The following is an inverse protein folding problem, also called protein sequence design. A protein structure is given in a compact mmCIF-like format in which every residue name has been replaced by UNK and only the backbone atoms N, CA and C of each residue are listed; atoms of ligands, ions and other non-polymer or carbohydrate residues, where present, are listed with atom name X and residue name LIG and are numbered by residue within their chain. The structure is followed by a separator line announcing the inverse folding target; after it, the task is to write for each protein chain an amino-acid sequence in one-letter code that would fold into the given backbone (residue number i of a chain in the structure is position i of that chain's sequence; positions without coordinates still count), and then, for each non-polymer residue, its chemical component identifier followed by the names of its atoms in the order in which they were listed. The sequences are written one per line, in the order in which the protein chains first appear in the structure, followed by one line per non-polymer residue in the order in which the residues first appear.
data_IF_662191896821
#
_entry.id   IF_662191896821
#
_cell.length_a   1.000
_cell.length_b   1.000
_cell.length_c   1.000
_cell.angle_alpha   90.00
_cell.angle_beta   90.00
_cell.angle_gamma   90.00
#
_symmetry.space_group_name_H-M   'P 1'
#
loop_
_entity.id
_entity.type
_entity.pdbx_description
1 polymer ?
#
# COMPACT_ATOMS: atom_id res chain seq x y z
N UNK A 1 -22.23 11.90 -12.74
CA UNK A 1 -22.86 12.35 -11.63
C UNK A 1 -21.29 13.79 -11.54
N UNK A 2 -22.00 15.05 -10.87
CA UNK A 2 -21.11 16.27 -10.64
C UNK A 2 -21.56 16.45 -8.73
N UNK A 3 -20.49 16.47 -7.88
CA UNK A 3 -20.27 17.05 -6.65
C UNK A 3 -19.32 17.59 -6.67
N UNK A 4 -19.53 18.64 -5.87
CA UNK A 4 -18.67 19.94 -5.46
C UNK A 4 -17.60 20.19 -6.61
N UNK A 5 -18.20 20.18 -8.62
CA UNK A 5 -17.69 20.48 -9.03
C UNK A 5 -16.77 19.21 -9.94
N UNK A 6 -16.75 18.44 -8.89
CA UNK A 6 -15.81 17.04 -9.83
C UNK A 6 -16.80 16.30 -10.70
N UNK A 7 -16.44 15.57 -11.71
CA UNK A 7 -17.11 14.47 -12.51
C UNK A 7 -16.77 13.24 -12.28
N UNK A 8 -17.98 12.89 -11.78
CA UNK A 8 -17.45 11.00 -11.57
C UNK A 8 -19.01 10.43 -12.79
N UNK A 9 -18.42 9.26 -12.89
CA UNK A 9 -19.39 8.57 -13.70
C UNK A 9 -20.52 7.73 -12.55
N UNK A 10 -21.35 7.74 -13.32
CA UNK A 10 -22.60 8.37 -12.10
C UNK A 10 -23.06 5.99 -11.84
N UNK A 11 -22.30 5.47 -12.98
CA UNK A 11 -22.98 3.87 -12.77
C UNK A 11 -21.65 3.60 -11.79
N UNK A 12 -22.27 2.31 -11.19
CA UNK A 12 -21.00 2.45 -9.91
C UNK A 12 -20.52 2.77 -8.66
N UNK A 13 -21.06 4.26 -8.60
CA UNK A 13 -21.01 5.14 -7.58
C UNK A 13 -21.87 4.66 -6.51
N UNK A 14 -20.96 4.21 -5.10
CA UNK A 14 -21.61 3.94 -3.53
C UNK A 14 -21.78 5.20 -2.89
N UNK A 15 -23.09 5.25 -2.01
CA UNK A 15 -22.87 6.59 -1.76
C UNK A 15 -23.15 5.84 -0.22
N UNK A 16 -22.62 6.65 1.10
CA UNK A 16 -22.81 6.38 2.52
C UNK A 16 -24.42 6.64 2.87
N UNK A 17 -25.02 6.42 3.90
CA UNK A 17 -26.66 6.38 4.21
C UNK A 17 -26.79 7.88 3.83
N UNK A 18 -26.46 8.83 4.12
CA UNK A 18 -26.69 9.87 4.07
C UNK A 18 -26.57 10.69 2.80
N UNK A 19 -26.44 10.00 1.61
CA UNK A 19 -25.95 10.55 0.19
C UNK A 19 -24.81 10.89 0.09
N UNK A 20 -24.01 11.20 1.06
CA UNK A 20 -22.67 11.33 0.27
C UNK A 20 -21.73 10.51 -0.39
N UNK A 21 -21.16 10.57 -1.32
CA UNK A 21 -20.40 9.76 -2.16
C UNK A 21 -19.05 9.17 -1.55
N UNK A 22 -19.35 7.65 -1.00
CA UNK A 22 -18.34 6.91 -0.11
C UNK A 22 -17.16 6.37 -1.47
N UNK A 23 -17.60 5.63 -2.58
CA UNK A 23 -16.64 5.50 -3.80
C UNK A 23 -17.51 6.18 -5.22
N UNK A 24 -16.70 6.13 -6.04
CA UNK A 24 -16.64 6.88 -7.29
C UNK A 24 -15.83 6.53 -8.06
N UNK A 25 -15.29 6.32 -9.65
CA UNK A 25 -14.97 6.39 -10.83
C UNK A 25 -14.67 7.64 -11.05
N UNK A 26 -13.33 8.43 -11.09
CA UNK A 26 -13.72 9.57 -11.80
C UNK A 26 -13.70 10.30 -13.15
N UNK A 27 -14.03 11.05 -13.72
CA UNK A 27 -14.83 10.93 -15.22
C UNK A 27 -13.04 11.40 -15.95
N UNK A 28 -12.40 11.92 -15.21
CA UNK A 28 -10.87 12.78 -16.34
C UNK A 28 -10.12 13.03 -14.64
N UNK A 29 -9.03 13.42 -14.88
CA UNK A 29 -8.06 14.17 -13.90
C UNK A 29 -8.74 15.15 -13.23
N UNK A 30 -8.49 15.01 -11.91
CA UNK A 30 -9.30 16.22 -10.81
C UNK A 30 -8.34 15.99 -9.83
N UNK A 31 -8.18 17.47 -9.35
CA UNK A 31 -7.57 17.97 -8.20
C UNK A 31 -8.60 17.82 -7.33
N UNK A 32 -8.63 16.67 -5.97
CA UNK A 32 -9.71 16.26 -4.80
C UNK A 32 -8.87 16.81 -3.19
N UNK A 33 -9.16 18.07 -2.72
CA UNK A 33 -8.70 18.31 -1.45
C UNK A 33 -6.89 18.73 -1.61
N UNK A 34 -6.50 19.18 -2.91
CA UNK A 34 -5.02 19.48 -3.52
C UNK A 34 -3.64 18.34 -3.80
N UNK A 35 -4.65 16.91 -3.81
CA UNK A 35 -3.98 16.13 -4.05
C UNK A 35 -4.33 15.60 -5.69
N UNK A 36 -3.54 15.70 -7.02
CA UNK A 36 -4.18 15.26 -8.51
C UNK A 36 -4.27 13.94 -8.57
N UNK A 37 -5.81 13.63 -8.79
CA UNK A 37 -5.95 12.44 -8.47
C UNK A 37 -6.55 12.29 -10.26
N UNK A 38 -6.15 11.07 -10.62
CA UNK A 38 -6.07 10.36 -11.96
C UNK A 38 -7.68 9.90 -12.39
N UNK A 39 -7.58 10.68 -13.40
CA UNK A 39 -9.01 9.94 -14.56
C UNK A 39 -9.06 8.86 -14.42
N UNK A 40 -10.30 7.68 -14.68
CA UNK A 40 -10.92 6.49 -14.73
C UNK A 40 -10.54 5.59 -13.66
N UNK A 41 -10.04 6.39 -12.51
CA UNK A 41 -9.75 5.84 -11.46
C UNK A 41 -10.79 5.97 -10.48
N UNK A 42 -10.64 4.89 -9.57
CA UNK A 42 -11.82 4.98 -8.47
C UNK A 42 -10.88 5.83 -7.22
N UNK A 43 -12.04 6.84 -6.32
CA UNK A 43 -11.15 7.22 -5.48
C UNK A 43 -12.66 6.66 -4.31
N UNK A 44 -12.14 7.01 -3.46
CA UNK A 44 -12.37 6.55 -1.46
C UNK A 44 -13.13 7.78 -0.93
N UNK A 45 -13.74 7.61 -0.40
CA UNK A 45 -14.07 9.04 0.95
C UNK A 45 -14.54 8.25 2.23
N UNK A 46 -14.10 9.23 3.58
CA UNK A 46 -14.19 9.02 4.80
C UNK A 46 -16.05 9.52 4.77
N UNK A 47 -16.55 8.88 5.91
CA UNK A 47 -18.13 9.77 5.94
C UNK A 47 -17.81 11.16 6.01
N UNK A 48 -16.68 11.44 6.57
CA UNK A 48 -16.68 12.89 6.87
C UNK A 48 -16.39 13.96 5.33
N UNK A 49 -16.34 13.29 4.32
CA UNK A 49 -16.14 13.65 3.13
C UNK A 49 -14.37 13.93 2.61
N UNK A 50 -13.93 13.51 3.65
CA UNK A 50 -12.21 13.57 3.54
C UNK A 50 -11.64 12.33 2.45
N UNK A 51 -10.82 12.57 1.11
CA UNK A 51 -10.29 11.47 0.56
C UNK A 51 -9.07 10.31 1.77
N UNK A 52 -9.82 9.13 1.30
CA UNK A 52 -9.42 8.28 1.49
C UNK A 52 -8.18 7.20 1.05
N UNK A 53 -8.81 7.42 -0.41
CA UNK A 53 -7.93 7.04 -1.28
C UNK A 53 -8.07 7.53 -2.73
N UNK A 54 -6.83 7.60 -3.49
CA UNK A 54 -7.12 8.16 -4.95
C UNK A 54 -5.89 7.13 -5.67
N UNK A 55 -5.77 7.30 -7.17
CA UNK A 55 -4.55 6.82 -7.80
C UNK A 55 -4.40 8.28 -8.32
N UNK A 56 -3.33 8.81 -7.67
CA UNK A 56 -2.09 9.94 -8.29
C UNK A 56 -1.56 9.96 -9.62
N UNK A 57 -2.07 11.16 -10.57
CA UNK A 57 -1.91 10.83 -12.11
C UNK A 57 -0.28 11.53 -11.95
N UNK A 58 0.05 12.26 -11.31
CA UNK A 58 1.65 12.54 -10.98
C UNK A 58 2.37 12.84 -9.78
N UNK A 59 3.43 12.80 -9.63
CA UNK A 59 3.90 13.15 -8.28
C UNK A 59 3.97 14.37 -7.50
N UNK A 60 3.45 14.16 -6.33
CA UNK A 60 2.82 15.02 -5.02
C UNK A 60 3.87 15.31 -4.15
N UNK A 61 4.01 16.17 -2.94
CA UNK A 61 4.23 15.94 -1.90
C UNK A 61 3.15 16.25 -0.91
N UNK A 62 3.41 15.57 -0.05
CA UNK A 62 1.89 14.89 1.30
C UNK A 62 2.66 15.52 2.34
N UNK A 63 2.64 15.77 2.65
CA UNK A 63 3.39 16.28 4.67
C UNK A 63 4.89 16.05 4.36
N UNK A 64 5.42 16.38 3.02
CA UNK A 64 6.60 16.88 3.32
C UNK A 64 7.11 15.30 2.46
N UNK A 65 6.33 14.51 1.85
CA UNK A 65 6.99 13.07 1.34
C UNK A 65 6.61 13.18 0.13
N UNK A 66 7.49 13.00 -0.99
CA UNK A 66 7.70 12.90 -2.63
C UNK A 66 6.90 11.49 -2.75
N UNK A 67 5.67 11.47 -3.06
CA UNK A 67 4.94 11.10 -3.39
C UNK A 67 4.75 10.31 -4.75
N UNK A 68 5.28 9.02 -5.58
CA UNK A 68 5.17 8.69 -7.01
C UNK A 68 3.42 9.17 -7.63
N UNK A 69 3.47 9.19 -8.95
CA UNK A 69 1.96 8.31 -9.36
C UNK A 69 1.81 7.27 -8.89
N UNK A 70 0.27 6.68 -8.60
CA UNK A 70 0.14 5.86 -8.17
C UNK A 70 -0.89 5.97 -7.14
N UNK A 71 -1.35 4.64 -6.62
CA UNK A 71 -2.08 4.70 -5.42
C UNK A 71 -1.41 5.26 -4.37
N UNK A 72 -2.43 6.21 -3.60
CA UNK A 72 -2.35 6.66 -2.53
C UNK A 72 -3.63 6.12 -1.15
N UNK A 73 -3.01 6.41 0.10
CA UNK A 73 -3.84 6.22 0.68
C UNK A 73 -3.55 7.78 1.94
N UNK A 74 -4.72 8.03 2.28
CA UNK A 74 -4.38 8.94 3.24
C UNK A 74 -5.38 8.72 4.23
N UNK A 75 -4.93 9.09 5.57
CA UNK A 75 -5.67 9.19 7.06
C UNK A 75 -7.29 10.24 6.78
N UNK A 76 -8.08 10.41 7.99
CA UNK A 76 -8.82 11.29 7.28
C UNK A 76 -8.99 12.71 7.52
N UNK A 77 -7.43 12.66 8.83
CA UNK A 77 -7.09 14.20 8.74
C UNK A 77 -6.05 14.50 7.26
N UNK A 78 -5.80 13.82 6.53
CA UNK A 78 -5.70 14.46 5.51
C UNK A 78 -4.09 13.74 5.48
N UNK A 79 -3.69 13.36 6.46
CA UNK A 79 -1.90 13.14 6.24
C UNK A 79 -1.73 12.02 5.49
N UNK A 80 -0.49 11.39 4.85
CA UNK A 80 0.07 10.71 3.78
C UNK A 80 -0.82 9.53 5.32
N UNK A 81 -1.00 8.02 4.93
CA UNK A 81 -1.21 7.09 5.12
C UNK A 81 -0.23 6.16 4.51
N UNK A 82 -0.09 5.68 3.10
CA UNK A 82 0.52 4.97 2.23
C UNK A 82 0.67 5.33 0.92
N UNK A 83 1.66 5.49 0.26
CA UNK A 83 2.24 5.68 -1.09
C UNK A 83 3.59 5.08 -1.60
N UNK A 84 3.91 4.72 -2.80
CA UNK A 84 5.24 4.61 -3.34
C UNK A 84 5.67 5.77 -3.45
N UNK A 85 7.38 6.30 -3.43
CA UNK A 85 8.37 7.46 -2.74
C UNK A 85 8.52 7.80 -4.68
N UNK A 86 8.30 8.85 -4.82
CA UNK A 86 9.08 9.36 -5.94
C UNK A 86 10.90 9.59 -5.56
N UNK A 87 11.16 9.79 -4.78
CA UNK A 87 12.35 10.11 -4.17
C UNK A 87 12.56 9.53 -2.81
N UNK A 88 13.73 9.33 -2.67
CA UNK A 88 14.42 8.57 -1.55
C UNK A 88 13.87 9.30 -0.16
N UNK A 89 13.76 9.30 1.07
CA UNK A 89 13.01 10.07 2.14
C UNK A 89 13.92 9.26 3.61
N UNK A 90 14.28 10.01 4.17
CA UNK A 90 14.85 9.73 5.76
C UNK A 90 13.91 9.53 6.40
N UNK A 91 13.08 8.65 7.31
CA UNK A 91 11.91 8.73 8.42
C UNK A 91 12.71 8.70 9.57
N UNK A 92 13.19 9.54 10.51
CA UNK A 92 14.01 9.49 11.51
C UNK A 92 15.14 8.60 11.55
N UNK A 93 15.97 8.72 10.63
CA UNK A 93 16.92 8.16 10.67
C UNK A 93 16.91 7.04 9.91
N UNK A 94 16.25 6.25 9.20
CA UNK A 94 15.56 5.05 8.64
C UNK A 94 15.46 5.90 7.10
N UNK A 95 16.74 5.01 6.55
CA UNK A 95 16.42 5.91 4.91
C UNK A 95 16.37 4.75 4.25
N UNK A 96 14.68 4.98 3.19
CA UNK A 96 14.23 4.79 2.54
C UNK A 96 14.13 5.39 1.10
N UNK A 97 14.77 3.88 0.00
CA UNK A 97 14.81 4.76 -1.55
C UNK A 97 13.96 4.79 -1.99
N UNK A 98 13.58 5.31 -3.05
CA UNK A 98 12.36 5.49 -4.25
C UNK A 98 11.99 4.61 -4.72
N UNK A 99 10.73 4.78 -5.09
CA UNK A 99 10.11 3.33 -5.71
C UNK A 99 9.69 2.61 -4.30
N UNK A 100 10.61 2.49 -3.21
CA UNK A 100 9.37 2.05 -2.24
C UNK A 100 8.09 2.50 -1.41
N UNK A 101 7.24 1.45 -1.41
CA UNK A 101 6.49 2.05 -0.64
C UNK A 101 6.57 2.20 1.05
N UNK A 102 5.76 3.11 1.41
CA UNK A 102 5.52 2.84 2.74
C UNK A 102 4.32 3.16 3.45
N UNK A 103 3.87 2.31 4.87
CA UNK A 103 3.03 3.19 5.65
C UNK A 103 3.64 3.79 6.60
N UNK A 104 2.72 4.94 6.92
CA UNK A 104 3.05 6.16 8.30
C UNK A 104 1.82 5.86 8.74
N UNK A 105 1.99 6.05 10.52
CA UNK A 105 0.83 7.03 11.12
C UNK A 105 0.26 8.18 10.30
N UNK A 106 -0.48 8.53 11.65
CA UNK A 106 -1.54 10.03 11.43
C UNK A 106 0.08 11.09 11.87
N UNK A 107 1.11 10.91 12.19
CA UNK A 107 1.67 11.96 12.82
C UNK A 107 3.18 12.18 11.89
N UNK A 108 3.01 10.61 10.78
CA UNK A 108 3.90 10.77 9.29
C UNK A 108 4.97 9.74 9.74
N UNK A 109 5.23 8.96 10.91
CA UNK A 109 5.92 8.12 11.67
C UNK A 109 6.14 6.99 10.79
N UNK A 110 6.96 6.17 10.15
CA UNK A 110 7.18 5.12 9.43
C UNK A 110 6.81 4.47 10.65
N UNK A 111 5.83 3.07 10.19
CA UNK A 111 5.63 1.76 10.55
C UNK A 111 5.57 0.66 9.71
N UNK A 112 5.91 0.84 8.68
CA UNK A 112 6.79 -0.07 7.63
C UNK A 112 7.06 0.49 6.19
N UNK A 113 8.01 -0.35 5.57
CA UNK A 113 8.24 0.28 3.99
C UNK A 113 8.46 -1.20 3.38
N UNK A 114 8.37 -1.44 2.04
CA UNK A 114 8.76 -2.34 0.95
C UNK A 114 10.01 -2.20 1.04
N UNK A 115 10.38 -3.29 0.91
CA UNK A 115 12.06 -3.57 0.46
C UNK A 115 12.46 -4.73 -1.00
N UNK A 116 12.65 -4.28 -2.31
CA UNK A 116 12.83 -5.30 -3.36
C UNK A 116 14.21 -6.20 -3.15
N UNK A 117 14.24 -7.37 -3.37
CA UNK A 117 15.01 -8.30 -2.28
C UNK A 117 16.15 -8.72 -4.41
N UNK A 118 17.13 -8.46 -4.52
CA UNK A 118 17.98 -9.02 -5.58
C UNK A 118 17.65 -10.34 -6.00
N UNK A 119 17.46 -11.14 -4.50
CA UNK A 119 18.07 -12.96 -4.88
C UNK A 119 17.25 -13.21 -3.46
N UNK A 120 16.83 -14.42 -3.18
CA UNK A 120 16.50 -15.30 -1.95
C UNK A 120 17.03 -14.97 -1.32
N UNK A 121 16.63 -14.37 0.22
CA UNK A 121 17.79 -13.76 0.76
C UNK A 121 16.69 -14.20 2.32
N UNK A 122 18.03 -14.04 3.61
CA UNK A 122 16.92 -13.84 4.83
C UNK A 122 17.07 -12.53 4.60
N UNK A 123 15.56 -12.10 5.60
CA UNK A 123 15.04 -11.11 6.19
C UNK A 123 14.53 -11.44 7.76
N UNK A 124 15.41 -10.46 8.92
CA UNK A 124 15.11 -10.99 10.27
C UNK A 124 15.37 -12.81 10.36
N UNK A 125 15.92 -13.27 9.58
CA UNK A 125 16.50 -14.64 9.78
C UNK A 125 15.36 -15.23 9.09
N UNK A 126 14.26 -14.98 8.25
CA UNK A 126 13.48 -15.87 7.48
C UNK A 126 14.21 -15.66 5.75
N UNK A 127 13.73 -17.20 5.55
CA UNK A 127 14.40 -17.14 4.03
C UNK A 127 12.58 -16.92 2.99
N UNK A 128 13.16 -15.62 2.78
CA UNK A 128 12.50 -14.41 1.93
C UNK A 128 13.02 -14.80 0.41
N UNK A 129 11.42 -15.12 -0.68
CA UNK A 129 11.52 -15.12 -2.13
C UNK A 129 11.95 -13.74 -2.44
N UNK A 130 12.62 -13.43 -3.69
CA UNK A 130 13.04 -12.45 -4.02
C UNK A 130 11.89 -11.97 -5.77
N UNK A 131 10.84 -12.90 -5.43
CA UNK A 131 9.49 -12.69 -6.22
C UNK A 131 8.59 -11.66 -5.50
N UNK A 132 9.02 -11.35 -4.77
CA UNK A 132 8.31 -10.21 -3.85
C UNK A 132 8.57 -9.41 -2.90
N UNK A 133 8.05 -8.37 -2.91
CA UNK A 133 8.76 -7.31 -1.83
C UNK A 133 8.55 -7.91 -0.68
N UNK A 134 9.45 -7.58 0.63
CA UNK A 134 9.58 -7.95 1.73
C UNK A 134 8.71 -6.40 2.27
N UNK A 135 8.07 -6.78 3.16
CA UNK A 135 7.52 -5.62 4.26
C UNK A 135 8.78 -5.48 5.51
N UNK A 136 8.98 -4.40 5.41
CA UNK A 136 9.77 -4.22 6.98
C UNK A 136 9.79 -3.37 7.94
N UNK A 137 9.50 -3.42 9.46
CA UNK A 137 9.57 -2.24 10.13
C UNK A 137 11.08 -1.22 9.92
N UNK A 138 10.51 -0.41 10.72
CA UNK A 138 11.77 0.28 10.87
C UNK A 138 13.16 0.34 11.32
N UNK A 139 13.02 -1.07 12.48
CA UNK A 139 14.06 -1.71 13.06
C UNK A 139 14.55 -2.60 11.87
N UNK A 140 13.88 -3.19 10.84
CA UNK A 140 14.62 -3.78 9.72
C UNK A 140 13.96 -5.39 9.97
N UNK A 141 13.29 -5.63 11.17
CA UNK A 141 12.17 -6.72 11.16
C UNK A 141 11.58 -7.00 10.27
N UNK A 142 10.95 -8.18 9.12
CA UNK A 142 9.90 -8.41 8.81
C UNK A 142 8.76 -7.90 9.38
N UNK A 143 7.57 -7.54 8.34
CA UNK A 143 6.07 -7.36 8.92
C UNK A 143 5.54 -7.93 7.81
N UNK A 144 5.91 -8.62 6.68
CA UNK A 144 5.19 -8.85 5.84
C UNK A 144 6.57 -9.82 4.74
N UNK A 145 6.44 -11.09 4.36
CA UNK A 145 7.46 -11.74 3.58
C UNK A 145 6.65 -13.16 3.22
N UNK A 146 7.47 -13.35 2.00
CA UNK A 146 6.64 -14.87 1.54
C UNK A 146 8.13 -15.90 1.01
N UNK A 147 8.25 -16.36 1.91
CA UNK A 147 8.84 -18.16 2.45
C UNK A 147 9.48 -18.09 0.75
N UNK A 148 10.91 -18.15 0.73
CA UNK A 148 11.67 -19.32 -0.73
C UNK A 148 11.43 -20.57 -0.41
N UNK A 149 12.15 -21.10 1.16
CA UNK A 149 11.92 -22.23 1.25
C UNK A 149 10.95 -22.23 2.66
N UNK A 150 10.52 -23.64 3.15
CA UNK A 150 10.22 -24.21 4.35
C UNK A 150 10.58 -23.94 5.32
N UNK A 151 10.11 -23.11 6.49
CA UNK A 151 10.18 -22.82 7.68
C UNK A 151 9.66 -22.81 8.76
N UNK A 152 10.30 -23.05 9.68
CA UNK A 152 10.11 -23.30 11.54
C UNK A 152 10.09 -21.80 12.47
N UNK A 153 8.81 -21.85 12.20
CA UNK A 153 8.66 -20.33 13.49
C UNK A 153 7.46 -20.79 14.59
N UNK A 154 8.19 -20.00 15.90
CA UNK A 154 7.83 -20.39 17.36
C UNK A 154 7.14 -21.99 17.12
N UNK A 155 8.05 -22.98 16.59
CA UNK A 155 7.74 -24.39 16.74
C UNK A 155 6.58 -24.96 15.61
N UNK A 156 6.10 -23.91 14.78
CA UNK A 156 5.24 -24.60 13.68
C UNK A 156 5.69 -24.07 12.39
N UNK A 157 5.82 -25.22 11.58
CA UNK A 157 6.37 -25.30 10.07
C UNK A 157 5.48 -24.69 9.14
N UNK A 158 6.07 -23.99 8.60
CA UNK A 158 5.34 -22.92 7.23
C UNK A 158 6.12 -23.52 5.63
N UNK A 159 5.18 -23.82 4.58
CA UNK A 159 5.60 -24.07 3.83
C UNK A 159 6.29 -22.82 2.88
N UNK A 160 7.34 -23.65 1.65
CA UNK A 160 7.54 -22.50 0.58
C UNK A 160 6.27 -21.57 0.15
N UNK A 161 6.67 -20.49 -0.08
CA UNK A 161 5.49 -19.68 -0.70
C UNK A 161 4.53 -19.00 0.10
N UNK A 162 4.63 -19.54 1.94
CA UNK A 162 3.90 -18.84 2.68
C UNK A 162 4.10 -17.55 2.39
N UNK A 163 3.01 -16.84 2.17
CA UNK A 163 3.25 -15.71 2.76
C UNK A 163 2.90 -15.15 4.13
N UNK A 164 3.63 -15.00 4.95
CA UNK A 164 3.12 -14.42 6.66
C UNK A 164 3.44 -13.21 6.66
N UNK A 165 2.25 -12.56 7.80
CA UNK A 165 1.91 -11.45 8.12
C UNK A 165 2.61 -11.68 9.87
N UNK A 166 3.32 -10.31 10.00
CA UNK A 166 3.96 -10.73 11.25
C UNK A 166 3.98 -9.34 11.78
N UNK A 167 3.64 -9.60 13.23
CA UNK A 167 3.56 -8.74 14.18
C UNK A 167 5.59 -8.10 14.44
N UNK A 168 5.61 -6.59 14.91
CA UNK A 168 6.82 -6.05 15.49
C UNK A 168 7.70 -7.49 16.60
N UNK A 169 6.91 -8.27 17.07
CA UNK A 169 7.59 -9.12 18.27
C UNK A 169 8.14 -10.39 16.86
N UNK A 170 7.70 -10.41 15.77
CA UNK A 170 8.29 -11.68 14.95
C UNK A 170 6.86 -12.85 14.99
N UNK A 171 6.06 -12.46 16.03
CA UNK A 171 4.56 -13.18 15.74
C UNK A 171 3.86 -13.68 14.54
N UNK A 172 3.88 -14.79 14.19
CA UNK A 172 3.22 -14.66 12.86
C UNK A 172 1.34 -14.45 13.13
N UNK A 173 1.42 -13.20 12.88
CA UNK A 173 -0.25 -12.87 12.94
C UNK A 173 -1.70 -13.56 12.07
N UNK A 174 -1.02 -13.79 11.12
CA UNK A 174 -1.80 -14.51 9.86
C UNK A 174 -0.98 -14.91 8.92
N UNK A 175 -1.43 -15.89 7.73
CA UNK A 175 -0.53 -16.57 6.69
C UNK A 175 -1.50 -16.92 5.90
N UNK A 176 -0.97 -17.26 4.38
CA UNK A 176 -1.85 -17.89 3.19
C UNK A 176 -0.61 -17.95 2.04
N UNK A 177 -1.18 -19.56 1.86
CA UNK A 177 -0.42 -20.07 0.41
C UNK A 177 -0.41 -19.22 -0.68
N UNK A 178 0.93 -18.37 -1.13
CA UNK A 178 0.65 -18.15 -2.82
C UNK A 178 1.36 -19.16 -3.35
N UNK A 179 1.17 -19.23 -4.91
CA UNK A 179 1.38 -19.68 -5.97
C UNK A 179 2.59 -19.30 -6.92
N UNK A 180 3.80 -19.63 -6.66
CA UNK A 180 5.17 -18.91 -6.93
C UNK A 180 4.83 -19.69 -8.36
N UNK A 181 4.45 -20.93 -8.87
CA UNK A 181 4.67 -21.55 -9.67
C UNK A 181 3.59 -21.10 -11.10
N UNK A 182 2.30 -20.21 -10.43
CA UNK A 182 1.59 -20.09 -11.53
C UNK A 182 1.71 -18.42 -12.24
N UNK A 183 2.99 -18.42 -12.20
CA UNK A 183 3.68 -17.23 -13.20
C UNK A 183 2.43 -16.18 -13.30
N UNK A 184 2.60 -14.70 -13.14
CA UNK A 184 1.86 -13.63 -12.82
C UNK A 184 0.83 -13.05 -12.02
N UNK A 185 1.19 -11.95 -11.59
CA UNK A 185 0.02 -11.11 -11.18
C UNK A 185 -0.43 -11.56 -9.57
N UNK A 186 0.22 -11.65 -8.60
CA UNK A 186 -0.11 -11.97 -7.18
C UNK A 186 0.03 -10.17 -6.96
N UNK A 187 -1.10 -10.33 -5.88
CA UNK A 187 -1.44 -8.52 -5.51
C UNK A 187 -1.02 -8.85 -3.83
N UNK A 188 0.35 -8.56 -3.67
CA UNK A 188 0.27 -7.82 -2.27
C UNK A 188 -0.60 -7.15 -1.69
N UNK A 189 -1.41 -8.00 -0.69
CA UNK A 189 -2.89 -7.06 0.22
C UNK A 189 -2.01 -6.09 1.00
N UNK A 190 -1.98 -5.07 0.77
CA UNK A 190 -1.46 -3.69 1.26
C UNK A 190 -2.83 -3.02 1.81
N UNK A 191 -3.56 -2.92 2.81
CA UNK A 191 -4.96 -2.65 3.36
C UNK A 191 -6.00 -3.11 2.53
N UNK A 192 -6.29 -3.90 2.36
CA UNK A 192 -7.36 -5.07 1.31
C UNK A 192 -7.75 -4.54 0.04
N UNK A 193 -7.20 -3.50 -0.33
CA UNK A 193 -7.64 -3.68 -2.03
C UNK A 193 -6.67 -4.28 -2.82
N UNK A 194 -7.13 -4.67 -4.23
CA UNK A 194 -6.48 -5.55 -4.84
C UNK A 194 -5.80 -4.41 -6.30
N UNK A 195 -4.27 -3.89 -6.00
CA UNK A 195 -3.74 -3.03 -6.67
C UNK A 195 -3.85 -4.19 -7.94
N UNK A 196 -4.32 -3.79 -9.30
CA UNK A 196 -4.56 -4.16 -10.75
C UNK A 196 -2.93 -3.81 -11.22
N UNK A 197 -2.25 -5.28 -11.88
CA UNK A 197 -1.13 -4.41 -12.54
C UNK A 197 -2.03 -3.73 -14.35
N UNK A 198 -1.52 -3.19 -14.71
CA UNK A 198 -1.60 -2.80 -15.71
C UNK A 198 -1.53 -3.75 -16.72
N UNK A 199 -2.16 -3.67 -17.92
CA UNK A 199 -2.34 -4.02 -19.56
C UNK A 199 -1.58 -3.47 -19.77
#
# INVERSE_FOLDING_TARGET
MVVSGIEYLDEGAELFPDGSIHGATLVRDADIQGLPCAGGCDVVFFPGGRLRLARLSRPVVIGGVACAPGIVYVHESGALLNATLAAAHEFAGVPVPAGARVTLDEAGGLLEHSQRLEADQLVGGLPCSAEFHAWVYPDGRPSLVVLASPSVIDGREYPRGAELFLDEGGQVLDWRQVDLDAGRRYKQRVFGVHEAPFE
#
